data_IF_284474356929
#
_entry.id   IF_284474356929
#
_cell.length_a   1.000
_cell.length_b   1.000
_cell.length_c   1.000
_cell.angle_alpha   90.00
_cell.angle_beta   90.00
_cell.angle_gamma   90.00
#
_symmetry.space_group_name_H-M   'P 1'
#
loop_
_entity.id
_entity.type
_entity.pdbx_description
1 polymer ?
#
# COMPACT_ATOMS: atom_id res chain seq x y z
N UNK A 1 56.65 9.51 17.07
CA UNK A 1 55.04 9.42 18.13
C UNK A 1 55.19 9.94 19.09
N UNK A 2 55.23 10.65 20.23
CA UNK A 2 54.90 10.84 20.93
C UNK A 2 53.65 10.81 22.28
N UNK A 3 53.74 10.67 23.42
CA UNK A 3 52.44 9.62 24.21
C UNK A 3 51.66 10.69 24.44
N UNK A 4 51.84 11.63 24.17
CA UNK A 4 50.60 12.67 23.69
C UNK A 4 49.83 12.51 22.45
N UNK A 5 50.53 12.44 21.48
CA UNK A 5 50.10 12.55 20.64
C UNK A 5 48.87 11.11 20.47
N UNK A 6 49.35 9.80 21.03
CA UNK A 6 48.81 8.10 21.11
C UNK A 6 47.52 8.91 21.95
N UNK A 7 48.03 9.12 23.12
CA UNK A 7 46.43 9.98 24.04
C UNK A 7 45.45 10.40 23.04
N UNK A 8 45.48 11.66 22.34
CA UNK A 8 44.47 12.21 21.66
C UNK A 8 43.69 11.12 20.46
N UNK A 9 44.59 10.38 20.05
CA UNK A 9 44.22 9.38 19.17
C UNK A 9 43.35 8.56 19.67
N UNK A 10 43.49 7.99 20.62
CA UNK A 10 42.68 6.77 21.79
C UNK A 10 41.44 7.88 22.03
N UNK A 11 40.99 8.99 22.68
CA UNK A 11 40.52 9.53 23.40
C UNK A 11 39.25 9.89 22.16
N UNK A 12 39.92 10.37 20.94
CA UNK A 12 39.16 10.44 20.30
C UNK A 12 38.29 9.35 19.16
N UNK A 13 39.11 8.29 19.36
CA UNK A 13 38.61 7.15 18.87
C UNK A 13 37.51 6.53 19.96
N UNK A 14 37.42 6.83 20.86
CA UNK A 14 36.41 6.29 22.13
C UNK A 14 35.17 7.16 21.85
N UNK A 15 35.70 8.52 21.91
CA UNK A 15 34.62 9.48 21.35
C UNK A 15 33.66 9.68 20.25
N UNK A 16 33.93 8.77 19.39
CA UNK A 16 33.70 8.42 18.59
C UNK A 16 32.58 7.18 17.93
N UNK A 17 33.37 6.42 18.76
CA UNK A 17 32.39 4.84 18.71
C UNK A 17 30.90 5.31 19.29
N UNK A 18 30.82 5.45 20.15
CA UNK A 18 29.15 5.84 20.36
C UNK A 18 28.25 6.67 19.32
N UNK A 19 29.04 7.50 18.93
CA UNK A 19 28.44 8.45 17.55
C UNK A 19 28.51 7.61 16.61
N UNK A 20 29.34 6.59 16.28
CA UNK A 20 28.89 5.67 14.77
C UNK A 20 27.87 5.15 15.04
N UNK A 21 27.65 4.38 16.56
CA UNK A 21 26.53 3.28 16.78
C UNK A 21 25.08 4.09 16.80
N UNK A 22 24.93 5.25 16.75
CA UNK A 22 24.05 6.09 16.49
C UNK A 22 23.14 6.24 15.17
N UNK A 23 24.43 6.09 13.81
CA UNK A 23 24.35 5.96 12.34
C UNK A 23 23.66 4.36 12.13
N UNK A 24 23.67 3.79 12.76
CA UNK A 24 23.47 2.07 12.58
C UNK A 24 22.27 1.75 12.14
N UNK A 25 21.82 2.27 10.91
CA UNK A 25 20.59 1.55 10.27
C UNK A 25 20.31 0.06 11.14
N UNK A 26 18.91 0.39 12.05
CA UNK A 26 18.97 -1.08 12.69
C UNK A 26 18.30 -1.94 11.77
N UNK A 27 18.82 -3.10 11.09
CA UNK A 27 18.56 -4.02 10.31
C UNK A 27 17.48 -4.46 10.67
N UNK A 28 16.15 -4.44 9.81
CA UNK A 28 14.90 -4.80 10.29
C UNK A 28 15.08 -6.40 9.88
N UNK A 29 15.41 -7.02 10.85
CA UNK A 29 15.33 -8.48 10.52
C UNK A 29 14.04 -9.25 10.81
N UNK A 30 13.47 -9.15 9.51
CA UNK A 30 11.99 -9.83 9.44
C UNK A 30 11.49 -9.99 8.62
N UNK A 31 10.29 -10.55 8.50
CA UNK A 31 9.45 -10.54 6.99
C UNK A 31 7.86 -10.28 7.21
N UNK A 32 7.43 -9.52 6.20
CA UNK A 32 6.47 -8.88 6.17
C UNK A 32 5.20 -9.38 4.86
N UNK A 33 4.17 -9.22 5.57
CA UNK A 33 3.38 -9.95 4.42
C UNK A 33 3.10 -8.57 3.61
N UNK A 34 2.56 -8.83 1.95
CA UNK A 34 2.84 -8.18 0.84
C UNK A 34 1.79 -9.03 0.09
N UNK A 35 1.13 -7.66 -1.04
CA UNK A 35 0.26 -8.47 -2.17
C UNK A 35 1.06 -7.97 -3.22
N UNK A 36 1.37 -9.18 -4.15
CA UNK A 36 1.55 -8.66 -5.26
C UNK A 36 0.32 -8.57 -6.24
N UNK A 37 -0.12 -7.17 -6.63
CA UNK A 37 -0.98 -6.71 -7.28
C UNK A 37 -1.45 -7.46 -8.48
N UNK A 38 -0.21 -7.96 -9.57
CA UNK A 38 -0.24 -8.61 -10.64
C UNK A 38 -1.12 -9.88 -10.65
N UNK A 39 -0.95 -10.62 -9.27
CA UNK A 39 -1.39 -11.61 -8.96
C UNK A 39 -2.80 -10.87 -8.25
N UNK A 40 -3.54 -10.16 -7.69
CA UNK A 40 -4.85 -9.91 -7.07
C UNK A 40 -5.70 -9.81 -7.61
N UNK A 41 -6.67 -10.57 -8.05
CA UNK A 41 -7.99 -11.43 -8.65
C UNK A 41 -9.03 -10.03 -7.82
N UNK A 42 -8.68 -8.75 -7.30
CA UNK A 42 -10.01 -8.29 -6.28
C UNK A 42 -11.31 -9.01 -5.69
N UNK A 43 -10.79 -10.15 -5.46
CA UNK A 43 -11.80 -11.22 -4.44
C UNK A 43 -12.36 -10.60 -3.38
N UNK A 44 -12.10 -9.57 -2.53
CA UNK A 44 -12.37 -9.07 -1.63
C UNK A 44 -12.72 -10.03 -0.47
N UNK A 45 -11.93 -10.71 -0.15
CA UNK A 45 -11.21 -11.77 0.55
C UNK A 45 -10.90 -10.79 2.06
N UNK A 46 -10.05 -10.11 1.26
CA UNK A 46 -9.69 -9.52 2.36
C UNK A 46 -10.07 -8.52 3.47
N UNK A 47 -11.18 -8.42 2.79
CA UNK A 47 -11.83 -7.39 4.02
C UNK A 47 -12.57 -8.63 4.88
N UNK A 48 -12.99 -9.45 4.53
CA UNK A 48 -13.45 -10.60 5.81
C UNK A 48 -12.87 -11.26 6.77
N UNK A 49 -11.55 -11.79 5.61
CA UNK A 49 -10.60 -12.86 6.70
C UNK A 49 -9.25 -12.28 7.26
N UNK A 50 -9.44 -10.69 7.41
CA UNK A 50 -8.87 -10.62 8.55
C UNK A 50 -8.70 -10.66 9.79
N UNK A 51 -7.96 -11.20 10.79
CA UNK A 51 -8.03 -11.04 12.05
C UNK A 51 -8.61 -9.47 13.08
N UNK A 52 -8.16 -8.73 12.39
CA UNK A 52 -8.06 -7.29 12.79
C UNK A 52 -10.02 -7.44 12.80
N UNK A 53 -10.03 -6.37 13.37
CA UNK A 53 -12.14 -5.49 13.29
C UNK A 53 -11.84 -5.09 11.84
N UNK A 54 -10.38 -4.63 11.50
CA UNK A 54 -10.54 -3.82 10.05
C UNK A 54 -9.17 -4.61 9.65
N UNK A 55 -9.42 -4.62 8.28
CA UNK A 55 -8.33 -5.37 7.49
C UNK A 55 -7.20 -4.44 7.40
N UNK A 56 -6.39 -5.13 7.95
CA UNK A 56 -5.00 -4.27 7.33
C UNK A 56 -4.66 -3.90 6.18
N UNK A 57 -5.23 -4.90 5.37
CA UNK A 57 -5.09 -3.98 3.66
C UNK A 57 -6.17 -3.31 3.76
N UNK A 58 -5.48 -2.77 2.58
CA UNK A 58 -5.92 -1.25 2.19
C UNK A 58 -5.96 -0.74 0.93
N UNK A 59 -6.71 0.15 0.31
CA UNK A 59 -6.88 0.20 -1.12
C UNK A 59 -5.34 1.20 -0.84
N UNK A 60 -4.33 1.41 -2.06
CA UNK A 60 -3.00 2.31 -2.46
C UNK A 60 -3.29 2.76 -3.59
N UNK A 61 -2.95 3.68 -4.19
CA UNK A 61 -2.64 4.51 -5.46
C UNK A 61 -1.58 4.77 -5.82
N UNK A 62 -0.73 4.45 -6.79
CA UNK A 62 0.12 4.63 -6.99
C UNK A 62 -0.13 6.08 -7.95
N UNK A 63 0.70 7.24 -7.17
CA UNK A 63 0.75 8.82 -6.96
C UNK A 63 1.46 9.03 -8.75
N UNK A 64 2.18 8.81 -9.31
CA UNK A 64 2.41 8.77 -10.80
C UNK A 64 1.56 8.98 -11.63
N UNK A 65 0.59 8.10 -11.61
CA UNK A 65 -0.80 7.56 -12.70
C UNK A 65 -2.17 8.26 -12.17
N UNK A 66 -2.00 8.44 -10.46
CA UNK A 66 -3.61 8.44 -10.06
C UNK A 66 -4.03 9.71 -9.87
N UNK A 67 -5.21 10.29 -10.42
CA UNK A 67 -5.66 11.61 -10.34
C UNK A 67 -5.64 12.00 -11.70
N UNK A 68 -5.44 11.50 -12.68
CA UNK A 68 -5.39 11.73 -14.10
C UNK A 68 -6.88 11.31 -14.87
N UNK A 69 -8.10 10.40 -14.21
CA UNK A 69 -8.93 10.65 -14.61
C UNK A 69 -10.38 11.29 -14.28
N UNK A 70 -10.82 11.73 -15.34
CA UNK A 70 -11.88 12.89 -15.04
C UNK A 70 -12.56 12.43 -14.39
N UNK A 71 -13.12 11.05 -14.71
CA UNK A 71 -13.79 10.45 -13.78
C UNK A 71 -13.37 8.77 -13.14
N UNK A 72 -13.19 8.98 -11.82
CA UNK A 72 -12.61 7.88 -10.74
C UNK A 72 -13.60 7.15 -10.41
N UNK A 73 -13.96 5.75 -10.77
CA UNK A 73 -14.86 4.72 -10.96
C UNK A 73 -15.55 3.96 -9.18
N UNK A 74 -14.18 4.60 -8.79
CA UNK A 74 -14.05 4.20 -7.05
C UNK A 74 -14.60 5.39 -6.25
N UNK A 75 -15.00 6.45 -6.75
CA UNK A 75 -15.28 7.97 -6.43
C UNK A 75 -16.75 8.25 -6.67
N UNK A 76 -17.02 7.84 -8.16
CA UNK A 76 -18.40 8.13 -8.32
C UNK A 76 -19.55 8.33 -7.43
N UNK A 77 -20.00 9.43 -7.37
CA UNK A 77 -21.17 9.50 -6.45
C UNK A 77 -22.60 10.28 -7.88
N UNK A 78 -23.36 9.24 -8.00
CA UNK A 78 -24.57 9.41 -8.47
C UNK A 78 -25.73 9.44 -7.02
N UNK A 79 -26.16 10.71 -6.99
CA UNK A 79 -27.29 10.25 -6.41
C UNK A 79 -28.65 9.83 -6.40
N UNK A 80 -28.73 8.43 -7.19
CA UNK A 80 -29.86 7.45 -7.23
C UNK A 80 -29.52 6.52 -6.84
N UNK A 81 -30.55 6.20 -6.18
CA UNK A 81 -31.13 5.13 -4.71
C UNK A 81 -30.41 3.68 -5.34
N UNK A 82 -30.71 3.64 -6.95
CA UNK A 82 -30.75 1.77 -7.21
C UNK A 82 -29.76 1.91 -7.75
N UNK A 83 -28.51 1.19 -8.01
CA UNK A 83 -27.69 0.90 -8.67
C UNK A 83 -27.39 -1.11 -9.39
N UNK A 84 -28.07 -0.89 -10.56
CA UNK A 84 -27.56 -2.20 -11.19
C UNK A 84 -26.69 -2.70 -12.39
N UNK A 85 -25.74 -1.57 -12.74
CA UNK A 85 -24.86 -1.58 -13.70
C UNK A 85 -23.54 -1.99 -13.23
N UNK A 86 -22.58 -2.87 -13.83
CA UNK A 86 -21.35 -3.42 -13.17
C UNK A 86 -20.69 -2.35 -12.98
N UNK A 87 -20.84 -1.24 -13.52
CA UNK A 87 -19.71 -0.05 -13.33
C UNK A 87 -19.42 0.67 -11.95
N UNK A 88 -21.29 0.85 -11.46
CA UNK A 88 -21.80 1.51 -10.25
C UNK A 88 -21.38 0.53 -9.05
N UNK A 89 -21.59 -0.63 -9.23
CA UNK A 89 -21.45 -1.79 -8.47
C UNK A 89 -19.74 -1.90 -7.60
N UNK A 90 -18.65 -0.83 -8.17
CA UNK A 90 -17.65 -1.07 -8.62
C UNK A 90 -17.45 0.42 -7.47
N UNK A 91 -17.93 1.09 -7.23
CA UNK A 91 -18.18 2.39 -6.26
C UNK A 91 -17.47 1.64 -4.63
N UNK A 92 -16.80 2.68 -4.03
CA UNK A 92 -16.41 2.53 -3.28
C UNK A 92 -17.60 2.53 -2.13
N UNK A 93 -17.69 1.29 -0.95
CA UNK A 93 -19.23 1.30 0.08
C UNK A 93 -19.20 2.01 0.81
N UNK A 94 -18.02 2.60 1.19
CA UNK A 94 -17.50 3.01 2.67
C UNK A 94 -17.03 4.89 2.22
N UNK A 95 -17.08 5.42 0.93
CA UNK A 95 -16.72 6.68 0.49
C UNK A 95 -15.16 6.86 0.96
N UNK A 96 -14.56 5.83 0.94
CA UNK A 96 -13.21 6.03 1.43
C UNK A 96 -12.23 6.87 0.53
N UNK A 97 -12.43 7.28 -0.87
CA UNK A 97 -11.98 7.59 -1.88
C UNK A 97 -12.53 9.27 -1.95
N UNK A 98 -11.40 9.95 -1.78
CA UNK A 98 -11.64 11.68 -1.03
C UNK A 98 -11.23 12.11 -2.66
N UNK A 99 -11.94 13.07 -2.97
CA UNK A 99 -11.60 13.40 -4.59
C UNK A 99 -11.44 15.51 -3.77
N UNK A 100 -10.31 15.93 -4.16
CA UNK A 100 -10.24 16.87 -4.02
C UNK A 100 -9.89 17.88 -5.58
N UNK A 101 -10.46 18.94 -5.58
CA UNK A 101 -10.17 19.79 -6.95
C UNK A 101 -8.87 20.16 -6.82
N UNK A 102 -8.60 20.25 -7.83
CA UNK A 102 -6.76 20.61 -7.88
C UNK A 102 -6.83 22.18 -9.03
N UNK A 103 -6.74 21.77 -10.44
CA UNK A 103 -7.10 22.79 -11.41
C UNK A 103 -7.75 21.99 -12.37
N UNK A 104 -8.37 23.16 -13.23
CA UNK A 104 -9.21 22.58 -14.30
C UNK A 104 -8.34 21.63 -15.28
N UNK A 105 -8.61 20.40 -16.03
CA UNK A 105 -9.46 19.17 -15.64
C UNK A 105 -9.06 18.13 -14.10
N UNK A 106 -8.51 18.75 -13.52
CA UNK A 106 -7.01 18.33 -12.37
C UNK A 106 -7.88 17.62 -11.63
N UNK A 107 -8.22 16.53 -10.05
CA UNK A 107 -8.34 16.32 -9.63
C UNK A 107 -7.40 15.32 -8.54
N UNK A 108 -7.09 15.40 -7.29
CA UNK A 108 -6.36 14.50 -6.17
C UNK A 108 -7.28 14.02 -5.99
N UNK A 109 -6.95 12.33 -6.04
CA UNK A 109 -7.38 11.30 -5.37
C UNK A 109 -7.21 10.77 -4.14
N UNK A 110 -7.57 10.66 -2.71
CA UNK A 110 -7.06 10.36 -2.00
C UNK A 110 -7.15 9.30 -1.23
N UNK A 111 -6.97 7.96 -0.58
CA UNK A 111 -7.52 7.30 0.32
C UNK A 111 -7.30 7.16 1.71
N UNK A 112 -8.65 7.36 2.48
CA UNK A 112 -8.61 7.45 3.62
C UNK A 112 -8.68 6.19 4.32
N UNK A 113 -7.47 5.68 4.85
CA UNK A 113 -7.60 4.47 5.04
C UNK A 113 -8.59 3.90 6.50
N UNK A 114 -8.72 4.81 7.36
CA UNK A 114 -10.04 4.75 8.35
C UNK A 114 -10.87 4.14 7.59
N UNK A 115 -11.54 4.68 6.49
CA UNK A 115 -12.63 4.23 5.96
C UNK A 115 -12.57 2.67 5.15
N UNK A 116 -11.43 2.67 4.62
CA UNK A 116 -11.33 1.40 3.30
C UNK A 116 -11.34 0.01 4.07
N UNK A 117 -12.07 -0.74 3.76
CA UNK A 117 -12.46 -2.11 3.78
C UNK A 117 -12.07 -3.37 3.23
N UNK A 118 -11.17 -2.60 2.63
CA UNK A 118 -9.79 -3.59 1.62
C UNK A 118 -10.92 -4.82 0.87
N UNK A 119 -12.36 -4.16 0.54
CA UNK A 119 -13.01 -4.85 -0.72
C UNK A 119 -12.92 -5.03 -1.30
N UNK A 120 -11.79 -4.27 -2.58
CA UNK A 120 -11.28 -4.76 -3.65
C UNK A 120 -11.99 -3.78 -4.90
N UNK A 121 -13.63 -3.28 -4.74
CA UNK A 121 -14.22 -2.72 -6.05
C UNK A 121 -13.55 -1.49 -6.58
N UNK A 122 -13.07 -0.69 -6.17
CA UNK A 122 -12.19 0.61 -6.30
C UNK A 122 -11.13 0.34 -7.21
N UNK A 123 -10.45 -0.69 -7.07
CA UNK A 123 -9.74 -1.35 -7.45
C UNK A 123 -9.80 -2.10 -8.90
N UNK A 124 -10.58 -2.61 -9.03
CA UNK A 124 -11.36 -3.46 -10.34
C UNK A 124 -12.23 -2.64 -10.78
N UNK A 125 -12.99 -1.78 -10.82
CA UNK A 125 -13.32 -0.56 -11.28
C UNK A 125 -11.76 -0.05 -11.75
N UNK A 126 -11.24 0.83 -11.32
CA UNK A 126 -10.07 1.12 -11.74
C UNK A 126 -9.40 0.57 -12.98
N UNK A 127 -9.28 -0.69 -12.64
CA UNK A 127 -8.54 -1.92 -13.79
C UNK A 127 -9.50 -1.89 -15.27
N UNK A 128 -10.82 -1.48 -14.99
CA UNK A 128 -11.84 -2.11 -15.60
C UNK A 128 -12.06 -0.58 -16.67
N UNK A 129 -12.36 0.60 -15.87
CA UNK A 129 -12.85 1.70 -16.76
C UNK A 129 -11.60 3.04 -16.03
N UNK A 130 -10.70 2.66 -15.43
CA UNK A 130 -9.54 3.68 -15.20
C UNK A 130 -8.33 3.07 -16.41
N UNK A 131 -7.44 4.30 -14.90
CA UNK A 131 -5.53 3.73 -15.52
C UNK A 131 -5.07 2.70 -14.64
N UNK A 132 -5.94 2.15 -13.80
CA UNK A 132 -5.73 0.94 -13.41
C UNK A 132 -4.07 1.42 -11.68
N UNK A 133 -4.17 2.50 -11.60
CA UNK A 133 -3.16 2.68 -10.87
C UNK A 133 -3.98 2.72 -8.75
N UNK A 134 -4.92 1.88 -8.80
CA UNK A 134 -5.36 1.54 -7.85
C UNK A 134 -5.12 0.22 -7.30
N UNK A 135 -4.55 0.02 -6.44
CA UNK A 135 -4.17 -1.80 -5.87
C UNK A 135 -4.26 -2.15 -4.82
N UNK A 136 -4.41 -3.27 -4.41
CA UNK A 136 -4.58 -3.52 -2.84
C UNK A 136 -3.43 -3.76 -1.98
N UNK A 137 -2.71 -3.38 -1.13
CA UNK A 137 -1.81 -3.72 -0.11
C UNK A 137 -1.72 -3.59 1.60
N UNK A 138 -1.33 -4.08 1.76
CA UNK A 138 -1.00 -4.68 3.58
C UNK A 138 -0.39 -3.43 3.77
N UNK A 139 -1.04 -3.01 4.68
CA UNK A 139 0.17 -1.78 5.86
C UNK A 139 0.32 -2.07 6.77
N UNK A 140 1.87 -2.23 6.52
CA UNK A 140 2.65 -2.85 8.03
C UNK A 140 2.08 -2.37 9.56
N UNK A 141 2.26 -0.83 9.25
CA UNK A 141 1.77 -0.14 10.72
C UNK A 141 0.50 -0.74 11.37
N UNK A 142 -0.40 -1.40 10.47
CA UNK A 142 -1.55 -1.91 11.36
C UNK A 142 -1.18 -3.28 11.14
N UNK A 143 -0.62 -4.21 10.26
CA UNK A 143 -0.43 -5.28 10.08
C UNK A 143 -0.01 -6.02 11.40
N UNK A 144 -0.34 -6.88 11.89
CA UNK A 144 0.08 -7.78 12.94
C UNK A 144 1.00 -8.58 13.09
N UNK A 145 1.34 -9.07 11.36
CA UNK A 145 2.10 -9.65 10.95
C UNK A 145 2.12 -11.45 11.66
N UNK A 146 1.02 -11.77 11.53
CA UNK A 146 0.60 -13.12 12.12
C UNK A 146 1.74 -13.68 11.26
N UNK A 147 2.06 -14.99 12.05
CA UNK A 147 2.51 -16.43 11.63
C UNK A 147 2.73 -16.96 10.08
N UNK A 148 0.65 -17.35 10.73
CA UNK A 148 -0.01 -17.73 9.72
C UNK A 148 -1.14 -16.75 9.88
N UNK A 149 -0.97 -16.33 7.99
CA UNK A 149 -1.87 -15.14 7.92
C UNK A 149 -3.55 -16.30 7.28
N UNK A 150 -4.73 -15.64 7.76
CA UNK A 150 -5.44 -16.25 7.14
C UNK A 150 -5.71 -15.52 5.98
N UNK A 151 -5.70 -14.52 5.38
CA UNK A 151 -6.00 -13.86 4.49
C UNK A 151 -4.90 -14.94 3.12
N UNK A 152 -3.91 -14.99 3.47
CA UNK A 152 -3.13 -15.71 2.41
C UNK A 152 -3.41 -17.19 2.21
N UNK A 153 -3.88 -18.06 3.25
CA UNK A 153 -4.64 -18.90 3.27
C UNK A 153 -5.94 -19.44 2.72
N UNK A 154 -6.39 -18.42 2.32
CA UNK A 154 -7.30 -18.20 1.75
C UNK A 154 -7.74 -17.60 0.07
N UNK A 155 -6.43 -17.05 0.18
CA UNK A 155 -6.27 -15.94 -1.06
C UNK A 155 -6.53 -16.95 -2.53
N UNK A 156 -7.39 -17.21 -3.58
CA UNK A 156 -7.25 -18.06 -4.43
C UNK A 156 -6.23 -18.24 -5.23
N UNK A 157 -5.56 -16.49 -5.82
CA UNK A 157 -4.68 -16.25 -7.09
C UNK A 157 -3.32 -16.34 -5.77
N UNK A 158 -3.32 -16.67 -4.89
CA UNK A 158 -1.65 -16.79 -4.20
C UNK A 158 -0.90 -15.48 -4.28
N UNK A 159 -1.83 -14.30 -4.09
CA UNK A 159 -1.16 -13.10 -4.18
C UNK A 159 -0.46 -12.75 -2.77
N UNK A 160 -0.62 -13.37 -1.83
CA UNK A 160 -0.04 -12.63 -0.26
C UNK A 160 1.50 -14.00 -0.18
N UNK A 161 2.06 -12.79 0.14
CA UNK A 161 3.75 -13.40 0.20
C UNK A 161 4.11 -12.89 1.12
N UNK A 162 5.02 -13.52 2.27
CA UNK A 162 6.11 -13.16 2.88
C UNK A 162 6.99 -12.39 2.63
N UNK A 163 7.51 -11.47 2.43
CA UNK A 163 8.90 -10.77 2.22
C UNK A 163 10.15 -9.93 2.86
N UNK A 164 11.39 -10.49 2.61
CA UNK A 164 12.27 -9.99 3.94
C UNK A 164 12.15 -8.31 3.96
N UNK A 165 12.59 -7.53 5.06
CA UNK A 165 11.87 -6.86 5.62
C UNK A 165 13.03 -5.80 4.76
N UNK A 166 14.03 -6.05 4.10
CA UNK A 166 14.95 -5.52 3.34
C UNK A 166 14.49 -4.98 1.65
N UNK A 167 14.01 -5.83 1.47
CA UNK A 167 12.84 -6.08 0.36
C UNK A 167 11.97 -4.51 0.23
N UNK A 168 12.28 -3.91 -1.18
CA UNK A 168 11.57 -3.12 -1.01
C UNK A 168 9.98 -3.23 -1.01
N UNK A 169 8.42 -2.73 -1.25
CA UNK A 169 7.19 -2.61 -1.21
C UNK A 169 6.86 -3.16 -2.34
N UNK A 170 5.97 -3.70 -2.62
CA UNK A 170 5.80 -4.80 -4.03
C UNK A 170 4.93 -3.39 -4.40
N UNK A 171 4.90 -2.46 -5.24
CA UNK A 171 4.19 -1.89 -6.12
C UNK A 171 3.73 -2.47 -7.48
N UNK A 172 2.19 -1.92 -7.88
CA UNK A 172 1.67 -2.46 -9.63
C UNK A 172 2.90 -1.98 -10.35
N UNK A 173 3.49 -2.98 -11.17
CA UNK A 173 4.34 -2.95 -12.48
C UNK A 173 3.18 -1.97 -13.63
N UNK A 174 3.96 -0.87 -14.34
CA UNK A 174 3.06 -0.18 -15.04
C UNK A 174 2.98 -1.35 -16.34
N UNK A 175 1.63 -0.74 -16.99
CA UNK A 175 1.30 -1.55 -18.52
C UNK A 175 2.93 -1.24 -19.09
N UNK A 176 3.49 -2.63 -20.02
CA UNK A 176 4.29 -2.70 -20.78
C UNK A 176 3.54 -2.03 -21.82
N UNK A 177 4.09 -0.62 -22.45
CA UNK A 177 3.53 0.10 -23.44
C UNK A 177 4.48 -1.51 -24.51
N UNK A 178 3.70 -1.46 -25.32
CA UNK A 178 3.47 -2.46 -26.84
C UNK A 178 4.18 -1.60 -27.60
N UNK A 179 5.40 -1.22 -28.25
CA UNK A 179 5.86 -0.80 -29.46
C UNK A 179 5.28 -1.32 -30.71
#
# INVERSE_FOLDING_TARGET
>A
MTLRELLKVITGALLAAPFLQLFRKKEETGYYWQIDPDKCIQCGKCETECVLPRSAVKCVHQYASCGYCLFCSGYYQDKRIEFNTAGENLRCPTDAIVRTYVEDPYFEYKIDEEKCIACGKCVKGCASFGNGSLFLQVRRHLCKDCNECRIAKVCPSGAFTRVPADKPYIFRRPPEVKS
#
